data_IF_514015815483
#
_entry.id   IF_514015815483
#
_cell.length_a   1.000
_cell.length_b   1.000
_cell.length_c   1.000
_cell.angle_alpha   90.00
_cell.angle_beta   90.00
_cell.angle_gamma   90.00
#
_symmetry.space_group_name_H-M   'P 1'
#
loop_
_entity.id
_entity.type
_entity.pdbx_description
1 polymer ?
#
# COMPACT_ATOMS: atom_id res chain seq x y z
N UNK A 1 17.37 -23.88 -6.71
CA UNK A 1 17.52 -22.53 -6.56
C UNK A 1 16.42 -21.71 -6.83
N UNK A 2 15.15 -21.89 -6.18
CA UNK A 2 14.25 -21.95 -6.82
C UNK A 2 13.33 -20.88 -4.98
N UNK A 3 13.84 -20.10 -5.12
CA UNK A 3 13.68 -18.52 -3.94
C UNK A 3 13.05 -17.29 -4.62
N UNK A 4 11.99 -16.59 -5.14
CA UNK A 4 11.56 -15.28 -5.44
C UNK A 4 10.90 -14.51 -4.75
N UNK A 5 11.56 -14.07 -3.80
CA UNK A 5 10.51 -13.21 -2.64
C UNK A 5 10.15 -12.16 -3.75
N UNK A 6 8.98 -12.24 -3.98
CA UNK A 6 8.12 -11.44 -4.95
C UNK A 6 7.10 -10.13 -3.71
N UNK A 7 7.49 -9.28 -4.76
CA UNK A 7 6.65 -7.50 -3.97
C UNK A 7 6.98 -7.22 -2.74
N UNK A 8 8.07 -7.40 -2.73
CA UNK A 8 8.99 -7.28 -1.06
C UNK A 8 8.31 -5.66 -0.94
N UNK A 9 7.51 -5.41 0.35
CA UNK A 9 7.47 -4.16 1.05
C UNK A 9 8.47 -4.25 2.29
N UNK A 10 9.39 -2.77 2.67
CA UNK A 10 9.49 -2.89 3.75
C UNK A 10 9.69 -1.66 4.64
N UNK A 11 9.52 -1.91 5.95
CA UNK A 11 9.50 -1.15 7.04
C UNK A 11 10.46 -0.89 7.93
N UNK A 12 10.84 0.30 8.98
CA UNK A 12 11.55 0.13 9.83
C UNK A 12 11.18 0.45 11.28
N UNK A 13 11.12 -0.46 12.05
CA UNK A 13 10.56 0.24 13.52
C UNK A 13 11.56 1.18 14.58
N UNK A 14 10.47 1.52 15.50
CA UNK A 14 11.47 2.49 15.86
C UNK A 14 12.77 2.38 16.78
N UNK A 15 13.40 1.28 17.05
CA UNK A 15 14.17 0.81 17.34
C UNK A 15 15.58 0.35 15.75
N UNK A 16 14.91 0.83 14.87
CA UNK A 16 15.70 0.62 13.86
C UNK A 16 15.91 -0.38 12.84
N UNK A 17 15.32 -1.63 13.52
CA UNK A 17 14.97 -3.00 13.02
C UNK A 17 14.60 -2.73 11.78
N UNK A 18 14.37 -3.62 10.62
CA UNK A 18 13.74 -4.20 9.79
C UNK A 18 12.64 -4.76 9.83
N UNK A 19 11.40 -4.87 8.82
CA UNK A 19 10.53 -5.76 8.65
C UNK A 19 10.22 -5.74 7.19
N UNK A 20 9.95 -6.60 6.56
CA UNK A 20 10.09 -7.00 5.29
C UNK A 20 8.61 -8.22 5.06
N UNK A 21 7.48 -7.71 4.82
CA UNK A 21 6.77 -8.44 3.83
C UNK A 21 7.02 -8.60 2.56
N UNK A 22 6.69 -10.23 2.00
CA UNK A 22 7.11 -10.76 0.51
C UNK A 22 6.27 -11.75 0.46
N UNK A 23 6.35 -12.30 -0.85
CA UNK A 23 5.58 -13.33 -1.69
C UNK A 23 6.69 -14.30 -1.18
N UNK A 24 5.92 -15.60 -0.96
CA UNK A 24 6.82 -16.65 -1.36
C UNK A 24 6.11 -17.25 -2.80
N UNK A 25 6.81 -17.50 -3.97
CA UNK A 25 6.28 -17.79 -5.52
C UNK A 25 6.00 -18.79 -5.27
N UNK A 26 7.40 -19.84 -4.66
CA UNK A 26 7.06 -21.51 -4.24
C UNK A 26 6.42 -21.76 -3.32
N UNK A 27 5.81 -21.33 -2.08
CA UNK A 27 5.07 -21.83 -0.90
C UNK A 27 3.53 -21.54 -1.61
N UNK A 28 3.32 -20.49 -2.17
CA UNK A 28 2.31 -19.01 -2.37
C UNK A 28 1.83 -19.22 -0.62
N UNK A 29 2.59 -17.81 -0.58
CA UNK A 29 2.62 -17.56 0.90
C UNK A 29 2.74 -15.88 1.13
N UNK A 30 2.45 -15.71 1.78
CA UNK A 30 2.85 -14.38 2.02
C UNK A 30 4.16 -14.58 3.66
N UNK A 31 5.18 -14.20 3.76
CA UNK A 31 5.84 -14.08 4.68
C UNK A 31 6.55 -12.63 5.38
N UNK A 32 6.80 -12.96 6.41
CA UNK A 32 7.40 -11.98 7.15
C UNK A 32 8.80 -12.10 7.45
N UNK A 33 9.38 -11.46 7.21
CA UNK A 33 10.90 -11.74 7.89
C UNK A 33 11.21 -10.16 8.90
N UNK A 34 11.58 -10.51 10.16
CA UNK A 34 12.09 -9.35 10.85
C UNK A 34 13.36 -9.37 11.30
N UNK A 35 14.07 -8.29 11.30
CA UNK A 35 15.21 -8.36 11.81
C UNK A 35 15.63 -8.43 13.51
N UNK A 36 16.62 -9.70 13.77
CA UNK A 36 16.40 -9.35 15.06
C UNK A 36 18.50 -9.90 15.00
N UNK A 37 18.86 -8.79 15.84
CA UNK A 37 20.10 -8.90 15.94
C UNK A 37 20.90 -9.78 16.80
N UNK A 38 21.83 -10.33 16.29
CA UNK A 38 22.65 -11.38 17.34
C UNK A 38 21.91 -13.05 17.31
N UNK A 39 20.65 -13.05 16.43
CA UNK A 39 20.19 -14.35 16.62
C UNK A 39 20.11 -15.32 15.76
N UNK A 40 20.80 -16.56 16.02
CA UNK A 40 20.62 -17.11 14.29
C UNK A 40 19.60 -17.38 13.50
N UNK A 41 19.72 -18.29 12.31
CA UNK A 41 19.08 -17.97 11.24
C UNK A 41 16.97 -18.49 12.34
N UNK A 42 16.12 -18.35 11.44
CA UNK A 42 14.80 -18.74 12.30
C UNK A 42 13.71 -18.87 10.84
N UNK A 43 13.34 -19.50 11.22
CA UNK A 43 11.83 -19.72 10.11
C UNK A 43 12.24 -19.73 8.70
N UNK A 44 13.82 -20.08 8.25
CA UNK A 44 14.40 -20.17 6.88
C UNK A 44 15.13 -18.80 6.25
N UNK A 45 15.26 -18.01 7.08
CA UNK A 45 15.96 -16.86 6.46
C UNK A 45 17.67 -16.61 7.26
N UNK A 46 18.13 -15.88 6.83
CA UNK A 46 19.34 -16.07 7.34
C UNK A 46 20.11 -15.48 8.78
N UNK A 47 21.07 -15.22 8.61
CA UNK A 47 21.19 -15.25 10.66
C UNK A 47 21.12 -13.14 10.96
N UNK A 48 20.63 -13.44 11.99
CA UNK A 48 20.11 -11.57 12.03
C UNK A 48 18.74 -11.62 11.80
N UNK A 49 18.05 -12.65 11.29
CA UNK A 49 16.77 -12.43 10.81
C UNK A 49 15.70 -13.81 11.69
N UNK A 50 14.39 -13.24 11.92
CA UNK A 50 13.61 -14.49 12.10
C UNK A 50 12.65 -14.37 10.88
N UNK A 51 12.24 -15.38 10.34
CA UNK A 51 10.81 -15.83 9.33
C UNK A 51 9.84 -16.22 9.96
N UNK A 52 8.55 -15.73 9.40
CA UNK A 52 7.32 -16.72 9.68
C UNK A 52 6.20 -16.21 8.49
N UNK A 53 5.80 -17.35 8.43
CA UNK A 53 4.53 -17.80 7.51
C UNK A 53 3.56 -17.08 7.91
N UNK A 54 2.93 -15.68 7.55
CA UNK A 54 2.26 -14.59 7.77
C UNK A 54 0.44 -15.59 7.45
N UNK A 55 0.30 -15.66 5.82
CA UNK A 55 -0.66 -16.58 5.55
C UNK A 55 -0.20 -17.44 4.39
N UNK A 56 -0.84 -18.69 4.97
CA UNK A 56 -0.82 -19.96 3.97
C UNK A 56 -1.64 -20.32 3.16
N UNK A 57 -2.00 -19.55 1.87
CA UNK A 57 -2.96 -20.19 1.01
C UNK A 57 -2.61 -20.33 -0.41
N UNK A 58 -3.31 -21.59 -1.21
CA UNK A 58 -3.14 -21.84 -2.51
C UNK A 58 -2.67 -20.91 -3.57
N UNK A 59 -3.19 -20.00 -3.41
CA UNK A 59 -3.82 -19.12 -4.28
C UNK A 59 -2.69 -17.52 -3.87
N UNK A 60 -1.98 -17.57 -3.16
CA UNK A 60 -0.98 -16.58 -2.34
C UNK A 60 0.07 -15.98 -3.45
N UNK A 61 0.20 -16.97 -4.45
CA UNK A 61 1.16 -16.19 -5.71
C UNK A 61 0.41 -15.08 -6.33
N UNK A 62 -0.29 -14.55 -6.15
CA UNK A 62 -1.23 -13.37 -6.73
C UNK A 62 -1.28 -12.04 -5.57
N UNK A 63 -0.46 -12.27 -4.08
CA UNK A 63 -0.81 -11.14 -3.77
C UNK A 63 0.28 -10.26 -3.40
N UNK A 64 0.38 -9.23 -3.56
CA UNK A 64 0.90 -7.99 -2.89
C UNK A 64 0.87 -7.10 -1.73
N UNK A 65 1.50 -7.86 -0.68
CA UNK A 65 2.07 -7.18 0.60
C UNK A 65 2.47 -5.74 0.38
N UNK A 66 1.65 -5.35 1.26
CA UNK A 66 2.42 -3.72 2.17
C UNK A 66 2.47 -3.48 3.74
N UNK A 67 3.63 -3.40 3.83
CA UNK A 67 4.04 -3.26 5.72
C UNK A 67 4.05 -1.31 5.67
N UNK A 68 3.76 -1.80 6.54
CA UNK A 68 3.98 0.24 7.53
C UNK A 68 3.43 -0.30 9.13
N UNK A 69 4.76 0.53 9.87
CA UNK A 69 4.94 0.62 11.16
C UNK A 69 3.66 1.61 12.04
N UNK A 70 2.55 1.29 12.67
CA UNK A 70 1.97 2.10 13.40
C UNK A 70 2.82 2.86 14.78
N UNK A 71 2.26 3.99 15.15
CA UNK A 71 2.88 4.77 15.96
C UNK A 71 2.97 4.16 17.78
N UNK A 72 2.62 3.36 17.63
CA UNK A 72 2.95 2.31 18.82
C UNK A 72 3.95 1.16 18.42
N UNK A 73 4.75 1.48 16.99
CA UNK A 73 6.16 0.27 17.07
C UNK A 73 5.32 -0.93 16.65
N UNK A 74 3.82 -0.93 16.28
CA UNK A 74 2.91 -2.36 15.70
C UNK A 74 3.29 -2.09 14.42
N UNK A 75 3.51 -3.55 13.65
CA UNK A 75 3.41 -3.48 12.11
C UNK A 75 2.32 -4.18 11.88
N UNK A 76 2.02 -3.42 10.73
CA UNK A 76 0.79 -4.10 10.13
C UNK A 76 1.20 -4.32 8.82
N UNK A 77 0.55 -5.45 7.98
CA UNK A 77 0.19 -6.08 6.89
C UNK A 77 -1.10 -5.91 5.85
N UNK A 78 -1.09 -4.77 4.72
CA UNK A 78 -1.87 -4.60 3.73
C UNK A 78 -1.78 -5.80 2.67
N UNK A 79 -2.88 -6.57 2.26
CA UNK A 79 -2.74 -7.67 1.30
C UNK A 79 -4.10 -7.85 0.72
N UNK A 80 -3.55 -8.26 -1.06
CA UNK A 80 -5.26 -8.84 -1.45
C UNK A 80 -5.23 -10.17 -1.12
N UNK A 81 -6.43 -10.46 -0.83
CA UNK A 81 -6.70 -12.13 -0.61
C UNK A 81 -7.52 -12.67 -1.96
N UNK A 82 -6.93 -13.23 -2.80
CA UNK A 82 -7.53 -13.96 -3.78
C UNK A 82 -8.63 -15.28 -4.02
N UNK A 83 -8.44 -16.12 -2.67
CA UNK A 83 -8.88 -17.08 -2.30
C UNK A 83 -10.14 -16.97 -2.54
N UNK A 84 -11.52 -15.37 -2.45
CA UNK A 84 -12.61 -14.95 -2.05
C UNK A 84 -12.55 -13.92 -2.80
N UNK A 85 -12.46 -13.76 -3.79
CA UNK A 85 -12.57 -12.56 -4.73
C UNK A 85 -11.61 -11.26 -4.60
N UNK A 86 -10.45 -11.48 -4.18
CA UNK A 86 -9.45 -10.90 -4.10
C UNK A 86 -10.16 -9.18 -3.28
N UNK A 87 -10.15 -9.57 -1.90
CA UNK A 87 -10.39 -9.12 -0.88
C UNK A 87 -9.18 -8.16 -0.33
N UNK A 88 -9.51 -7.01 0.13
CA UNK A 88 -8.75 -6.09 0.65
C UNK A 88 -8.73 -6.39 2.07
N UNK A 89 -7.75 -6.79 2.69
CA UNK A 89 -7.42 -6.94 4.31
C UNK A 89 -5.96 -6.72 4.67
N UNK A 90 -6.21 -6.91 5.85
CA UNK A 90 -4.74 -6.21 6.53
C UNK A 90 -4.79 -7.24 7.74
N UNK A 91 -3.58 -7.71 8.12
CA UNK A 91 -2.72 -8.66 9.57
C UNK A 91 -2.25 -7.23 10.04
N UNK A 92 -2.59 -7.33 11.43
CA UNK A 92 -1.90 -6.22 12.72
C UNK A 92 -0.79 -7.50 13.57
N UNK A 93 -0.06 -7.38 13.95
CA UNK A 93 0.72 -7.83 14.68
C UNK A 93 0.58 -7.81 16.18
N UNK A 94 0.12 -8.86 16.97
CA UNK A 94 -0.53 -9.26 18.32
C UNK A 94 0.86 -10.09 19.26
N UNK A 95 1.49 -10.24 18.25
CA UNK A 95 2.64 -11.23 19.26
C UNK A 95 2.39 -12.72 19.23
N UNK A 96 1.21 -12.80 20.30
CA UNK A 96 0.33 -14.00 20.39
C UNK A 96 -1.14 -13.93 20.15
N UNK A 97 -2.24 -15.30 19.72
CA UNK A 97 -3.64 -15.37 20.09
C UNK A 97 -4.32 -14.44 19.64
N UNK A 98 -3.44 -13.99 17.90
CA UNK A 98 -4.21 -13.32 17.22
C UNK A 98 -5.06 -14.47 16.11
N UNK A 99 -5.60 -13.97 15.44
CA UNK A 99 -6.76 -15.26 14.77
C UNK A 99 -7.14 -14.24 13.27
N UNK A 100 -7.20 -15.45 12.05
CA UNK A 100 -7.79 -15.14 11.05
C UNK A 100 -6.66 -15.12 9.95
N UNK A 101 -5.23 -15.38 10.33
CA UNK A 101 -4.21 -15.72 9.76
C UNK A 101 -3.51 -17.00 10.12
N UNK A 102 -2.32 -17.53 9.43
CA UNK A 102 -2.40 -18.87 9.21
C UNK A 102 -1.14 -18.62 10.84
N UNK A 103 -0.50 -17.46 10.73
CA UNK A 103 0.40 -16.89 11.75
C UNK A 103 -0.79 -16.67 13.45
N UNK A 104 -0.34 -17.28 14.28
CA UNK A 104 -1.17 -16.86 15.95
C UNK A 104 -0.21 -15.27 15.65
N UNK A 105 0.54 -15.22 15.75
CA UNK A 105 1.32 -13.87 16.11
C UNK A 105 0.14 -12.38 15.08
N UNK A 106 -0.24 -13.00 14.68
CA UNK A 106 -0.99 -11.53 13.89
C UNK A 106 -2.58 -11.86 13.62
N UNK A 107 -3.65 -10.59 14.01
CA UNK A 107 -4.58 -10.66 13.67
C UNK A 107 -5.05 -10.37 12.45
N UNK A 108 -5.88 -11.21 11.49
CA UNK A 108 -6.28 -10.72 9.81
C UNK A 108 -7.76 -10.27 10.08
N UNK A 109 -8.01 -9.21 9.41
CA UNK A 109 -9.46 -8.51 8.86
C UNK A 109 -9.59 -8.28 7.72
N UNK A 110 -10.90 -8.41 7.45
CA UNK A 110 -11.34 -7.87 6.02
C UNK A 110 -11.48 -6.29 6.14
N UNK A 111 -11.04 -5.50 5.52
CA UNK A 111 -10.88 -3.99 5.04
C UNK A 111 -12.17 -3.64 4.18
N UNK A 112 -11.91 -4.21 2.67
CA UNK A 112 -13.04 -3.85 1.50
C UNK A 112 -13.16 -5.16 0.64
N UNK A 113 -14.44 -5.56 0.51
CA UNK A 113 -15.19 -6.85 -0.29
C UNK A 113 -16.54 -6.47 -0.70
N UNK A 114 -15.83 -5.64 -1.82
CA UNK A 114 -17.36 -6.41 -2.86
C UNK A 114 -17.43 -7.67 -3.49
N UNK A 115 -18.54 -7.81 -3.79
CA UNK A 115 -18.76 -9.05 -4.49
C UNK A 115 -18.22 -9.43 -5.29
N UNK A 116 -17.65 -8.76 -6.05
CA UNK A 116 -16.42 -9.10 -7.50
C UNK A 116 -15.03 -8.22 -6.81
N UNK A 117 -13.85 -9.07 -7.41
CA UNK A 117 -12.33 -8.52 -7.70
C UNK A 117 -12.32 -7.14 -6.95
N UNK A 118 -11.87 -6.97 -5.64
CA UNK A 118 -11.52 -5.48 -5.26
C UNK A 118 -9.88 -5.00 -5.02
N UNK A 119 -9.01 -5.77 -4.73
CA UNK A 119 -7.47 -5.36 -4.36
C UNK A 119 -6.44 -5.79 -5.51
N UNK A 120 -5.73 -4.87 -6.16
CA UNK A 120 -4.98 -4.74 -6.88
C UNK A 120 -3.95 -4.11 -6.74
N UNK A 121 -2.85 -4.40 -6.44
CA UNK A 121 -1.54 -3.22 -6.19
C UNK A 121 -2.14 -2.03 -5.16
N UNK A 122 -1.68 -2.08 -3.39
CA UNK A 122 -2.19 -1.81 -2.21
C UNK A 122 -0.74 -1.06 -1.95
N UNK A 123 -1.01 0.16 -1.50
CA UNK A 123 0.38 0.62 -0.17
C UNK A 123 -1.02 1.16 1.01
N UNK A 124 -0.29 1.18 2.15
CA UNK A 124 -0.58 1.18 3.07
C UNK A 124 0.42 2.23 4.04
N UNK A 125 0.40 2.84 4.61
CA UNK A 125 1.19 4.34 5.27
C UNK A 125 -0.18 4.55 6.67
N UNK A 126 1.05 5.37 7.61
CA UNK A 126 0.28 6.12 8.46
C UNK A 126 0.12 7.28 8.86
N UNK A 127 -0.63 8.13 9.00
CA UNK A 127 -0.38 9.67 8.89
C UNK A 127 0.03 9.55 10.47
N UNK A 128 0.29 11.12 10.86
CA UNK A 128 1.24 11.58 12.05
C UNK A 128 0.31 11.44 12.89
N UNK A 129 -1.20 10.99 13.24
CA UNK A 129 -1.88 10.84 14.61
C UNK A 129 -2.33 9.54 14.58
N UNK A 130 -1.13 8.23 13.69
CA UNK A 130 -1.60 7.66 13.71
C UNK A 130 -2.45 6.27 13.55
N UNK A 131 -3.35 6.99 12.61
CA UNK A 131 -4.39 6.10 11.61
C UNK A 131 -3.69 5.58 10.31
N UNK A 132 -4.42 4.22 10.19
CA UNK A 132 -4.02 3.54 8.97
C UNK A 132 -4.66 4.05 8.05
N UNK A 133 -3.92 4.25 6.31
CA UNK A 133 -4.46 4.57 5.31
C UNK A 133 -4.37 3.54 4.32
N UNK A 134 -4.92 2.99 3.45
CA UNK A 134 -4.79 2.05 2.49
C UNK A 134 -5.22 2.60 0.89
N UNK A 135 -4.44 2.72 -0.08
CA UNK A 135 -4.34 3.28 -0.91
C UNK A 135 -4.53 2.19 -1.81
N UNK A 136 -5.55 1.63 -3.23
CA UNK A 136 -5.65 0.85 -3.82
C UNK A 136 -6.83 0.62 -4.88
N UNK A 137 -6.26 0.18 -6.29
CA UNK A 137 -7.36 0.15 -7.12
C UNK A 137 -8.41 -1.07 -6.51
N UNK A 138 -9.36 -0.61 -6.81
CA UNK A 138 -10.85 -1.87 -7.08
C UNK A 138 -11.09 -1.94 -8.24
N UNK A 139 -10.78 -2.82 -8.83
CA UNK A 139 -10.87 -3.74 -10.81
C UNK A 139 -12.42 -3.61 -10.47
N UNK A 140 -13.16 -3.60 -9.86
CA UNK A 140 -14.87 -4.20 -10.24
C UNK A 140 -15.48 -2.58 -9.93
N UNK A 141 -14.79 -1.92 -8.95
CA UNK A 141 -15.78 -0.26 -9.52
C UNK A 141 -14.93 0.10 -10.74
N UNK A 142 -13.58 -0.26 -10.86
CA UNK A 142 -12.83 0.42 -11.89
C UNK A 142 -12.24 1.70 -11.52
N UNK A 143 -12.04 2.10 -10.02
CA UNK A 143 -11.76 2.90 -9.66
C UNK A 143 -10.50 3.20 -8.42
N UNK A 144 -10.16 3.97 -8.20
CA UNK A 144 -8.78 4.21 -7.32
C UNK A 144 -9.62 5.18 -5.77
N UNK A 145 -9.28 4.21 -5.23
CA UNK A 145 -10.20 3.91 -3.97
C UNK A 145 -8.72 4.14 -2.43
N UNK A 146 -9.48 4.98 -1.49
CA UNK A 146 -8.39 4.69 -0.02
C UNK A 146 -9.51 4.55 0.61
N UNK A 147 -8.81 3.76 1.85
CA UNK A 147 -9.32 2.78 3.08
C UNK A 147 -8.87 3.86 4.34
N UNK A 148 -9.81 4.43 4.97
CA UNK A 148 -8.81 5.20 6.26
C UNK A 148 -9.67 4.43 7.38
N UNK A 149 -8.81 3.78 8.41
CA UNK A 149 -9.01 3.31 9.89
C UNK A 149 -9.94 4.71 10.54
N UNK A 150 -10.77 4.14 10.74
CA UNK A 150 -12.03 4.95 12.42
C UNK A 150 -12.24 4.33 13.54
N UNK A 151 -11.47 2.92 13.55
CA UNK A 151 -12.02 2.28 14.51
C UNK A 151 -13.05 1.48 14.61
N UNK A 152 -14.23 2.79 14.44
CA UNK A 152 -15.78 1.90 14.45
C UNK A 152 -16.25 2.96 12.97
N UNK A 153 -17.44 2.88 12.87
CA UNK A 153 -19.01 3.87 13.12
C UNK A 153 -17.98 3.76 11.62
N UNK A 154 -17.69 3.78 10.51
CA UNK A 154 -17.22 4.17 9.06
C UNK A 154 -17.81 3.29 8.30
N UNK A 155 -17.57 3.40 6.83
CA UNK A 155 -18.54 3.22 5.90
C UNK A 155 -18.65 1.92 5.47
N UNK A 156 -17.84 0.89 6.25
CA UNK A 156 -17.88 -0.34 6.48
C UNK A 156 -17.07 -1.36 4.74
N UNK A 157 -16.73 -0.51 3.48
CA UNK A 157 -16.34 -0.71 2.81
C UNK A 157 -17.03 -2.46 2.45
N UNK A 158 -17.74 -2.63 2.49
CA UNK A 158 -18.07 -4.29 2.51
C UNK A 158 -17.59 -5.22 3.59
N UNK A 159 -16.79 -4.84 4.15
CA UNK A 159 -15.65 -5.82 5.08
C UNK A 159 -15.90 -5.71 6.76
N UNK A 160 -15.53 -4.14 7.33
CA UNK A 160 -15.40 -3.84 8.63
C UNK A 160 -15.63 -2.34 8.40
N UNK A 161 -16.72 -1.98 9.17
CA UNK A 161 -17.20 -0.81 10.20
C UNK A 161 -15.80 0.16 10.64
N UNK A 162 -14.85 -0.54 10.85
CA UNK A 162 -13.63 -0.20 11.25
C UNK A 162 -12.96 0.76 10.28
N UNK A 163 -13.47 0.81 9.01
CA UNK A 163 -13.35 1.39 8.05
C UNK A 163 -13.66 2.32 7.09
N UNK A 164 -13.61 3.81 7.10
CA UNK A 164 -14.41 4.77 5.73
C UNK A 164 -13.19 4.51 4.48
N UNK A 165 -13.93 4.12 3.50
CA UNK A 165 -14.12 4.12 1.60
C UNK A 165 -14.34 5.07 1.52
N UNK A 166 -13.00 6.09 0.60
CA UNK A 166 -14.13 7.04 -0.38
C UNK A 166 -12.85 6.57 -1.62
N UNK A 167 -13.71 7.41 -2.85
CA UNK A 167 -13.00 6.78 -4.03
C UNK A 167 -12.52 8.18 -4.34
N UNK A 168 -11.52 8.29 -4.90
CA UNK A 168 -10.26 9.41 -5.03
C UNK A 168 -10.34 9.70 -6.71
N UNK A 169 -10.35 8.75 -7.15
CA UNK A 169 -10.64 9.14 -8.93
C UNK A 169 -11.08 7.78 -9.66
N UNK A 170 -12.22 8.26 -10.58
CA UNK A 170 -12.74 7.04 -11.17
C UNK A 170 -13.02 8.12 -12.71
N UNK A 171 -12.45 7.37 -13.53
CA UNK A 171 -12.44 7.69 -14.82
C UNK A 171 -13.62 6.93 -15.58
N UNK A 172 -14.59 6.69 -15.78
CA UNK A 172 -15.64 6.24 -16.44
C UNK A 172 -15.55 5.40 -17.01
N UNK A 173 -15.11 4.15 -16.67
CA UNK A 173 -14.65 3.40 -17.39
C UNK A 173 -13.67 2.46 -17.71
N UNK A 174 -12.31 2.62 -17.13
CA UNK A 174 -11.57 1.61 -17.23
C UNK A 174 -9.96 2.05 -16.62
N UNK A 175 -9.90 2.24 -14.85
CA UNK A 175 -9.26 2.37 -14.20
C UNK A 175 -8.33 0.56 -13.99
N UNK A 176 -7.47 -0.13 -15.27
CA UNK A 176 -7.00 -0.63 -14.52
C UNK A 176 -5.55 -0.53 -14.45
N UNK A 177 -5.76 0.62 -13.67
CA UNK A 177 -4.23 1.38 -13.00
C UNK A 177 -2.93 0.44 -12.43
N UNK A 178 -1.88 0.19 -12.90
CA UNK A 178 -0.94 -0.90 -12.47
C UNK A 178 -0.17 0.31 -11.60
N UNK A 179 0.52 -0.14 -10.05
CA UNK A 179 0.54 0.36 -8.86
C UNK A 179 0.14 1.38 -8.41
N UNK A 180 -0.08 1.78 -7.05
CA UNK A 180 -0.03 2.50 -5.93
C UNK A 180 0.77 2.78 -5.31
N UNK A 181 1.31 3.65 -4.44
CA UNK A 181 2.19 4.05 -3.82
C UNK A 181 1.44 5.44 -2.80
N UNK A 182 1.14 5.35 -1.53
CA UNK A 182 0.82 6.50 -0.19
C UNK A 182 1.95 6.54 0.26
N UNK A 183 2.31 8.22 0.61
CA UNK A 183 2.86 8.24 1.75
C UNK A 183 1.97 9.56 2.23
N UNK A 184 2.66 10.48 3.33
CA UNK A 184 2.16 11.82 4.00
C UNK A 184 3.44 12.66 3.90
N UNK A 185 2.55 13.70 3.58
CA UNK A 185 3.15 15.50 3.68
C UNK A 185 3.60 15.36 5.36
N UNK A 186 3.87 16.40 5.89
CA UNK A 186 4.59 16.91 7.08
C UNK A 186 3.45 17.49 8.25
N UNK A 187 2.21 17.51 7.38
CA UNK A 187 1.32 17.85 8.11
C UNK A 187 0.34 16.38 8.25
N UNK A 188 1.05 15.27 7.66
CA UNK A 188 -0.08 14.16 7.92
C UNK A 188 -1.29 14.01 7.07
N UNK A 189 -1.40 14.49 5.74
CA UNK A 189 -2.36 14.38 4.66
C UNK A 189 -1.87 13.43 3.53
N UNK A 190 -2.73 12.58 3.38
CA UNK A 190 -1.90 11.49 2.45
C UNK A 190 -1.62 11.92 0.73
N UNK A 191 -0.78 11.96 0.45
CA UNK A 191 -0.44 12.06 -1.07
C UNK A 191 -0.24 10.15 -1.71
N UNK A 192 -0.40 10.51 -2.75
CA UNK A 192 -0.79 9.08 -3.51
C UNK A 192 -0.24 9.38 -5.03
N UNK A 193 0.81 8.47 -5.74
CA UNK A 193 1.05 8.16 -6.66
C UNK A 193 0.29 7.36 -7.14
N UNK A 194 -0.09 7.57 -8.33
CA UNK A 194 -0.83 6.23 -9.34
C UNK A 194 -1.13 6.06 -10.61
N UNK A 195 -0.64 4.87 -11.36
CA UNK A 195 -0.96 5.12 -12.94
C UNK A 195 -2.23 5.54 -13.12
N UNK A 196 -2.66 5.85 -14.04
CA UNK A 196 -3.96 6.11 -14.79
C UNK A 196 -4.32 5.62 -15.96
N UNK A 197 -5.07 4.84 -15.77
CA UNK A 197 -5.18 4.43 -17.44
C UNK A 197 -7.01 4.64 -17.93
N UNK A 198 -6.97 4.62 -19.72
CA UNK A 198 -6.28 3.89 -20.72
C UNK A 198 -4.67 5.10 -20.79
N UNK A 199 -4.66 6.16 -19.95
CA UNK A 199 -3.87 6.80 -20.71
C UNK A 199 -2.12 6.75 -19.92
N UNK A 200 -2.26 5.84 -19.31
CA UNK A 200 -0.82 5.50 -18.48
C UNK A 200 -0.33 6.66 -18.33
N UNK A 201 -0.71 7.58 -17.41
CA UNK A 201 -0.44 8.22 -17.08
C UNK A 201 0.05 8.82 -15.66
N UNK A 202 0.94 9.29 -15.20
CA UNK A 202 1.70 9.06 -13.78
C UNK A 202 0.54 10.54 -13.65
N UNK A 203 -0.18 9.58 -12.84
CA UNK A 203 -0.85 10.89 -11.73
C UNK A 203 -0.49 11.07 -10.32
N UNK A 204 -0.99 11.96 -9.43
CA UNK A 204 -0.81 12.46 -8.62
C UNK A 204 -2.27 12.55 -7.18
N UNK A 205 -2.06 12.30 -6.39
CA UNK A 205 -3.93 12.69 -5.13
C UNK A 205 -3.29 13.30 -4.31
N UNK A 206 -3.47 14.36 -3.91
CA UNK A 206 -3.33 14.93 -2.50
C UNK A 206 -4.15 15.08 -1.48
N UNK A 207 -4.38 14.93 -0.68
CA UNK A 207 -5.12 15.56 0.39
C UNK A 207 -6.13 16.71 0.82
N UNK A 208 -6.43 17.25 0.19
CA UNK A 208 -7.01 18.76 0.98
C UNK A 208 -8.70 18.92 1.09
N UNK A 209 -8.71 18.42 2.69
CA UNK A 209 -10.21 18.23 2.54
C UNK A 209 -11.10 19.54 2.82
N UNK A 210 -11.93 19.40 1.83
CA UNK A 210 -12.96 20.57 1.23
C UNK A 210 -12.66 21.50 0.57
N UNK A 211 -11.51 21.92 0.31
CA UNK A 211 -10.44 22.14 -0.98
C UNK A 211 -9.98 21.74 -2.04
N UNK A 212 -10.11 20.53 -2.72
CA UNK A 212 -10.08 19.72 -3.83
C UNK A 212 -10.74 20.14 -4.82
N UNK A 213 -10.02 20.40 -6.12
CA UNK A 213 -10.91 20.75 -7.23
C UNK A 213 -11.53 19.54 -7.81
N UNK A 214 -11.14 18.10 -7.03
CA UNK A 214 -11.50 16.95 -7.47
C UNK A 214 -10.47 16.18 -9.02
N UNK A 215 -10.37 15.13 -8.40
CA UNK A 215 -9.48 14.02 -9.72
C UNK A 215 -10.29 13.50 -10.34
N UNK A 216 -11.89 13.98 -10.37
CA UNK A 216 -13.08 13.45 -11.10
C UNK A 216 -13.83 14.32 -10.48
N UNK A 217 -15.38 14.60 -10.86
CA UNK A 217 -16.42 15.24 -9.90
C UNK A 217 -16.85 14.38 -8.82
N UNK A 218 -16.08 13.45 -8.15
CA UNK A 218 -16.22 12.20 -7.21
C UNK A 218 -15.02 12.65 -5.85
N UNK A 219 -14.60 13.55 -5.71
CA UNK A 219 -13.85 13.70 -4.36
C UNK A 219 -13.02 15.04 -3.93
N UNK A 220 -14.13 15.61 -3.40
CA UNK A 220 -13.89 17.09 -3.14
C UNK A 220 -12.79 17.27 -2.20
N UNK A 221 -12.27 16.27 -1.62
CA UNK A 221 -10.95 16.22 -0.55
C UNK A 221 -9.99 16.05 -0.96
N UNK A 222 -9.76 16.03 -2.74
CA UNK A 222 -8.45 15.54 -3.40
C UNK A 222 -8.41 16.80 -4.09
N UNK A 223 -7.17 16.94 -4.57
CA UNK A 223 -6.39 17.19 -5.63
C UNK A 223 -5.84 16.72 -6.75
N UNK A 224 -5.64 16.22 -7.68
CA UNK A 224 -4.90 15.61 -8.24
C UNK A 224 -4.62 16.58 -9.92
N UNK A 225 -3.64 16.18 -10.07
CA UNK A 225 -2.04 17.01 -10.91
C UNK A 225 -1.77 15.79 -11.96
N UNK A 226 -1.96 15.70 -12.98
CA UNK A 226 -1.22 14.90 -14.06
C UNK A 226 0.56 15.00 -14.02
N UNK A 227 1.11 14.39 -13.89
CA UNK A 227 2.22 14.39 -13.57
C UNK A 227 3.56 13.99 -14.71
N UNK A 228 2.56 12.67 -15.98
CA UNK A 228 3.56 12.93 -16.60
C UNK A 228 2.29 12.39 -17.76
N UNK A 229 2.07 12.81 -18.59
CA UNK A 229 0.82 12.53 -19.68
C UNK A 229 0.57 11.12 -20.49
N UNK A 230 2.19 11.54 -21.28
CA UNK A 230 2.01 10.07 -22.16
C UNK A 230 3.47 9.96 -22.45
N UNK A 231 4.10 8.76 -21.81
CA UNK A 231 5.24 7.94 -22.13
C UNK A 231 5.39 6.57 -21.14
N UNK A 232 5.91 5.37 -21.41
CA UNK A 232 5.89 4.54 -20.05
C UNK A 232 5.28 4.32 -19.16
N UNK A 233 4.58 5.14 -18.39
CA UNK A 233 4.23 5.56 -17.42
C UNK A 233 4.60 4.65 -16.07
N UNK A 234 6.35 4.62 -16.08
CA UNK A 234 6.47 3.44 -14.81
C UNK A 234 5.84 2.61 -14.14
N UNK A 235 5.38 1.75 -14.46
CA UNK A 235 4.32 0.39 -14.15
C UNK A 235 4.48 0.42 -12.68
N UNK A 236 5.40 0.56 -11.84
CA UNK A 236 5.17 0.78 -10.05
C UNK A 236 5.25 2.04 -9.84
N UNK A 237 4.79 3.40 -9.57
CA UNK A 237 5.55 4.74 -8.87
C UNK A 237 5.70 4.13 -7.51
N UNK A 238 6.73 4.77 -7.02
CA UNK A 238 6.73 4.98 -5.75
C UNK A 238 6.84 6.71 -4.89
N UNK A 239 6.56 6.56 -4.09
CA UNK A 239 6.26 7.74 -3.12
C UNK A 239 6.95 7.57 -1.80
N UNK A 240 8.12 8.63 -2.29
CA UNK A 240 8.99 9.04 -0.69
C UNK A 240 8.85 10.85 0.34
N UNK A 241 8.50 10.43 1.35
CA UNK A 241 8.77 11.77 1.82
C UNK A 241 10.59 12.05 2.19
N UNK A 242 10.55 13.13 1.59
CA UNK A 242 12.46 13.44 2.13
C UNK A 242 12.31 14.15 3.34
N UNK A 243 13.23 14.53 3.70
CA UNK A 243 13.60 15.46 4.87
C UNK A 243 14.02 16.67 4.99
N UNK A 244 13.18 17.09 3.79
CA UNK A 244 13.22 18.77 2.99
C UNK A 244 12.19 19.32 2.76
N UNK A 245 10.84 18.70 3.50
CA UNK A 245 9.65 19.14 3.17
C UNK A 245 9.25 19.26 1.29
N UNK A 246 10.11 17.56 1.01
CA UNK A 246 10.10 17.40 -0.85
C UNK A 246 9.18 16.00 -0.84
N UNK A 247 8.71 15.43 -1.83
CA UNK A 247 7.59 14.45 -1.71
C UNK A 247 8.70 13.63 -2.95
N UNK A 248 9.48 12.94 -3.12
CA UNK A 248 10.12 12.50 -4.13
C UNK A 248 9.33 11.20 -4.89
N UNK A 249 9.56 11.04 -6.06
CA UNK A 249 7.90 10.05 -6.97
C UNK A 249 9.38 9.48 -7.61
N UNK A 250 9.57 7.62 -7.99
CA UNK A 250 10.36 6.85 -8.71
C UNK A 250 9.44 6.66 -9.40
N UNK A 251 9.55 6.77 -11.03
CA UNK A 251 9.26 5.70 -11.96
C UNK A 251 10.49 5.18 -13.05
N UNK A 252 9.64 3.92 -12.78
CA UNK A 252 10.86 2.71 -13.45
C UNK A 252 10.13 2.70 -14.86
N UNK A 253 10.43 3.63 -15.88
CA UNK A 253 10.86 3.77 -17.15
C UNK A 253 10.65 2.54 -17.97
N UNK A 254 11.73 2.20 -17.95
CA UNK A 254 12.19 0.02 -18.35
C UNK A 254 13.34 -0.05 -16.83
N UNK A 255 13.73 -1.00 -16.84
CA UNK A 255 14.50 -2.35 -15.99
C UNK A 255 15.93 -1.44 -16.59
N UNK A 256 16.15 -0.07 -16.68
CA UNK A 256 17.27 0.50 -16.75
C UNK A 256 17.54 2.43 -16.20
N UNK A 257 16.21 2.40 -16.34
CA UNK A 257 16.55 3.87 -15.79
C UNK A 257 15.38 4.24 -14.55
N UNK A 258 15.70 5.16 -13.62
CA UNK A 258 14.73 5.34 -12.78
C UNK A 258 14.63 6.93 -12.79
N UNK A 259 13.26 7.46 -12.91
CA UNK A 259 13.05 9.19 -13.08
C UNK A 259 12.89 9.63 -11.25
N UNK A 260 13.66 10.73 -11.09
CA UNK A 260 13.16 11.22 -9.75
C UNK A 260 12.47 12.69 -9.97
N UNK A 261 11.52 12.88 -9.37
CA UNK A 261 10.07 14.15 -9.62
C UNK A 261 10.06 14.13 -7.95
N UNK A 262 10.71 15.46 -7.78
CA UNK A 262 10.38 16.10 -6.70
C UNK A 262 9.55 17.26 -6.67
N UNK A 263 8.45 17.19 -5.77
CA UNK A 263 7.09 18.28 -5.44
C UNK A 263 7.71 19.12 -3.91
N UNK A 264 8.06 20.14 -4.11
CA UNK A 264 7.77 20.55 -2.88
C UNK A 264 6.69 21.29 -2.91
N UNK A 265 6.21 21.71 -1.20
CA UNK A 265 5.04 22.25 -1.03
C UNK A 265 4.19 23.24 -1.08
N UNK A 266 4.94 24.10 -1.95
CA UNK A 266 4.81 25.48 -2.55
C UNK A 266 4.59 24.89 -4.44
N UNK A 267 4.40 23.30 -4.58
CA UNK A 267 3.62 22.92 -5.82
C UNK A 267 4.53 23.43 -6.95
N UNK A 268 6.39 23.58 -6.57
CA UNK A 268 7.16 23.38 -7.64
C UNK A 268 7.60 21.57 -8.36
N UNK A 269 7.33 21.59 -9.06
CA UNK A 269 7.73 19.92 -9.73
C UNK A 269 9.13 20.39 -10.41
N UNK A 270 10.16 19.87 -9.66
CA UNK A 270 11.59 19.56 -10.41
C UNK A 270 11.61 18.20 -11.06
N UNK A 271 12.20 17.76 -12.55
CA UNK A 271 11.86 16.70 -12.97
C UNK A 271 13.42 16.34 -12.57
N UNK A 272 14.50 15.42 -12.27
CA UNK A 272 16.04 15.19 -12.60
C UNK A 272 15.77 14.08 -12.99
#
# INVERSE_FOLDING_TARGET
MNDVAGSPSLAFDFSGLAWIAHRDDTAASIKVARETSGTPALGGCAAGWTCETLIDDAVAQYFQPSIAIDAAGVPWVGYNDNSSSSNLKIARYVGSGGTGCTSSAWTCTTVDDPVNGVAQYLSLSFDSGGTAWIAYNDTTAGAFKIARYVGSGGTGCGGSTAWTCTTVDDPVNTVAGRGVDIDMDFGGNPWIAYNDTPGNALKIARYTPGLGAGCAPVSPDWSCEVVEAQDDGGWNPSIARSPFEEIAFFLAANPTSVRILRVGEEGGIVIE
#
